data_IF_558951390507
#
_entry.id   IF_558951390507
#
_cell.length_a   1.000
_cell.length_b   1.000
_cell.length_c   1.000
_cell.angle_alpha   90.00
_cell.angle_beta   90.00
_cell.angle_gamma   90.00
#
_symmetry.space_group_name_H-M   'P 1'
#
loop_
_entity.id
_entity.type
_entity.pdbx_description
1 polymer ?
#
# COMPACT_ATOMS: atom_id res chain seq x y z
N UNK A 1 -29.49 26.07 3.12
CA UNK A 1 -28.01 26.35 3.36
C UNK A 1 -26.90 25.40 3.39
N UNK A 2 -27.10 25.26 1.37
CA UNK A 2 -26.15 24.65 0.74
C UNK A 2 -24.91 24.25 1.06
N UNK A 3 -24.56 23.35 1.30
CA UNK A 3 -22.94 22.68 0.78
C UNK A 3 -22.05 23.14 1.11
N UNK A 4 -21.17 22.66 1.69
CA UNK A 4 -19.45 22.66 1.36
C UNK A 4 -19.28 21.42 1.79
N UNK A 5 -19.59 20.37 1.18
CA UNK A 5 -18.71 18.73 0.97
C UNK A 5 -17.57 19.38 0.45
N UNK A 6 -16.47 19.49 1.29
CA UNK A 6 -15.37 19.34 0.81
C UNK A 6 -14.99 17.88 0.02
N UNK A 7 -15.00 18.39 -1.24
CA UNK A 7 -14.42 17.11 -2.48
C UNK A 7 -13.15 16.79 -1.81
N UNK A 8 -12.76 15.56 -1.12
CA UNK A 8 -12.01 14.96 -0.87
C UNK A 8 -10.92 14.41 -1.57
N UNK A 9 -9.74 15.57 -1.79
CA UNK A 9 -8.68 15.22 -2.89
C UNK A 9 -7.79 14.36 -2.42
N UNK A 10 -7.38 13.83 -3.18
CA UNK A 10 -5.96 12.30 -3.49
C UNK A 10 -5.14 13.64 -2.92
N UNK A 11 -3.96 13.28 -2.42
CA UNK A 11 -2.86 14.08 -1.71
C UNK A 11 -1.73 13.57 -2.43
N UNK A 12 -0.71 14.13 -3.04
CA UNK A 12 0.70 13.70 -3.72
C UNK A 12 1.02 12.54 -3.34
N UNK A 13 1.00 12.67 -1.49
CA UNK A 13 1.90 11.19 -1.41
C UNK A 13 1.33 9.69 -1.57
N UNK A 14 -0.21 9.85 -1.56
CA UNK A 14 -1.25 8.68 -2.34
C UNK A 14 -0.91 8.68 -3.49
N UNK A 15 -1.13 9.79 -4.65
CA UNK A 15 -0.87 8.88 -5.52
C UNK A 15 0.67 8.76 -5.91
N UNK A 16 2.10 9.26 -5.24
CA UNK A 16 2.89 8.96 -5.55
C UNK A 16 3.24 7.83 -4.98
N UNK A 17 2.28 6.87 -4.00
CA UNK A 17 2.72 5.37 -3.39
C UNK A 17 1.92 4.63 -4.62
N UNK A 18 0.71 5.13 -5.33
CA UNK A 18 -0.06 4.54 -6.07
C UNK A 18 0.73 4.45 -7.81
N UNK A 19 1.63 4.96 -8.34
CA UNK A 19 2.65 5.14 -9.24
C UNK A 19 3.67 3.96 -8.88
N UNK A 20 4.15 4.33 -7.52
CA UNK A 20 5.34 3.51 -7.40
C UNK A 20 4.79 2.02 -7.21
N UNK A 21 3.75 1.53 -6.71
CA UNK A 21 3.45 0.37 -6.69
C UNK A 21 3.24 0.14 -8.14
N UNK A 22 2.41 0.76 -9.51
CA UNK A 22 2.30 0.40 -10.49
C UNK A 22 3.55 0.11 -11.27
N UNK A 23 4.82 0.79 -11.17
CA UNK A 23 6.42 0.90 -11.32
C UNK A 23 6.72 -0.37 -11.08
N UNK A 24 6.59 -0.73 -10.01
CA UNK A 24 6.68 -2.02 -9.44
C UNK A 24 6.27 -3.32 -9.77
N UNK A 25 4.82 -3.52 -10.37
CA UNK A 25 4.30 -4.48 -11.76
C UNK A 25 3.06 -4.73 -10.60
N UNK A 26 2.83 -3.72 -9.74
CA UNK A 26 1.38 -4.31 -9.47
C UNK A 26 0.33 -3.51 -10.12
N UNK A 27 -0.89 -4.00 -9.78
CA UNK A 27 -2.65 -3.40 -10.60
C UNK A 27 -2.81 -2.72 -9.28
N UNK A 28 -2.74 -1.60 -9.36
CA UNK A 28 -3.92 -0.74 -8.85
C UNK A 28 -5.60 -0.43 -9.21
N UNK A 29 -6.24 -0.87 -8.34
CA UNK A 29 -7.43 -1.07 -8.74
C UNK A 29 -8.40 -0.25 -7.86
N UNK A 30 -9.04 0.77 -8.02
CA UNK A 30 -9.93 1.29 -7.20
C UNK A 30 -11.28 0.53 -6.34
N UNK A 31 -10.73 0.92 -4.98
CA UNK A 31 -11.90 0.02 -4.25
C UNK A 31 -13.38 0.56 -4.71
N UNK A 32 -14.15 0.21 -3.83
CA UNK A 32 -15.35 1.04 -3.77
C UNK A 32 -15.43 2.87 -3.17
N UNK A 33 -14.71 3.10 -3.53
CA UNK A 33 -14.34 4.51 -2.78
C UNK A 33 -13.06 5.34 -2.70
N UNK A 34 -12.73 6.28 -2.68
CA UNK A 34 -11.75 7.07 -3.24
C UNK A 34 -10.86 7.10 -2.01
N UNK A 35 -10.69 6.82 -0.89
CA UNK A 35 -10.05 6.82 0.30
C UNK A 35 -9.13 5.28 0.19
N UNK A 36 -9.45 3.85 -0.79
CA UNK A 36 -8.43 2.95 -0.83
C UNK A 36 -8.31 2.15 -2.17
N UNK A 37 -7.43 1.58 -2.37
CA UNK A 37 -6.81 1.30 -3.79
C UNK A 37 -6.61 -0.35 -3.45
N UNK A 38 -7.42 -1.12 -4.16
CA UNK A 38 -6.45 -2.57 -3.80
C UNK A 38 -5.02 -2.50 -4.49
N UNK A 39 -4.42 -3.75 -4.14
CA UNK A 39 -2.83 -3.77 -5.07
C UNK A 39 -3.28 -5.62 -5.52
N UNK A 40 -3.17 -5.87 -6.75
CA UNK A 40 -2.94 -7.44 -7.42
C UNK A 40 -1.99 -7.22 -8.18
N UNK A 41 -1.46 -8.64 -7.92
CA UNK A 41 0.02 -9.13 -8.77
C UNK A 41 -0.98 -9.61 -9.67
N UNK A 42 -0.39 -9.48 -11.31
CA UNK A 42 -0.88 -10.10 -12.11
C UNK A 42 -2.21 -9.43 -12.97
N UNK A 43 -2.01 -8.85 -14.01
CA UNK A 43 -3.08 -8.30 -14.98
C UNK A 43 -3.58 -9.13 -16.65
N UNK A 44 -2.95 -10.20 -16.53
CA UNK A 44 -3.59 -11.39 -17.42
C UNK A 44 -4.70 -12.09 -17.47
N UNK A 45 -5.17 -11.87 -15.73
CA UNK A 45 -5.88 -12.92 -15.25
C UNK A 45 -7.36 -11.34 -14.93
N UNK A 46 -7.70 -10.95 -15.42
CA UNK A 46 -9.05 -10.35 -15.42
C UNK A 46 -10.22 -10.72 -15.29
N UNK A 47 -10.97 -11.73 -15.43
CA UNK A 47 -11.53 -13.27 -15.40
C UNK A 47 -11.90 -13.98 -13.97
N UNK A 48 -10.40 -14.12 -13.58
CA UNK A 48 -10.78 -15.17 -12.63
C UNK A 48 -9.64 -15.12 -11.44
N UNK A 49 -8.27 -14.55 -11.98
CA UNK A 49 -7.26 -15.22 -10.51
C UNK A 49 -6.23 -14.43 -10.58
N UNK A 50 -6.62 -12.62 -10.20
CA UNK A 50 -5.58 -11.83 -10.14
C UNK A 50 -5.21 -11.96 -8.30
N UNK A 51 -4.17 -12.19 -7.91
CA UNK A 51 -3.94 -12.32 -6.83
C UNK A 51 -4.12 -10.88 -6.25
N UNK A 52 -5.16 -10.87 -4.98
CA UNK A 52 -5.15 -9.14 -4.24
C UNK A 52 -3.85 -9.80 -3.23
N UNK A 53 -2.57 -8.65 -3.28
CA UNK A 53 -1.75 -8.56 -2.57
C UNK A 53 -2.09 -7.49 -1.28
N UNK A 54 -2.56 -6.31 -1.35
CA UNK A 54 -2.90 -5.60 -0.61
C UNK A 54 -3.82 -4.62 -0.94
N UNK A 55 -2.99 -3.50 -0.21
CA UNK A 55 -3.97 -2.32 -0.38
C UNK A 55 -2.94 -0.82 -0.28
N UNK A 56 -3.36 0.29 -0.96
CA UNK A 56 -3.12 1.94 -0.54
C UNK A 56 -4.31 2.04 0.37
N UNK A 57 -4.43 2.79 1.52
CA UNK A 57 -5.71 3.67 2.25
C UNK A 57 -5.34 4.42 3.21
N UNK A 58 -6.50 5.78 3.59
CA UNK A 58 -5.57 6.30 3.96
C UNK A 58 -6.35 5.98 5.54
N UNK A 59 -5.08 6.40 6.47
CA UNK A 59 -5.59 6.28 7.77
C UNK A 59 -6.07 7.56 8.31
N UNK A 60 -7.05 7.62 10.02
CA UNK A 60 -7.51 8.61 10.39
C UNK A 60 -9.14 9.43 10.01
N UNK A 61 -9.77 8.68 8.94
CA UNK A 61 -10.79 9.09 8.30
C UNK A 61 -11.83 9.42 9.06
N UNK A 62 -11.85 10.67 9.99
CA UNK A 62 -13.57 10.45 10.76
C UNK A 62 -13.89 11.46 10.14
N UNK A 63 -15.62 11.67 10.34
CA UNK A 63 -16.19 12.47 10.03
C UNK A 63 -16.03 13.98 10.52
N UNK A 64 -15.01 13.90 11.01
CA UNK A 64 -14.44 15.55 11.68
C UNK A 64 -12.67 15.95 11.26
N UNK A 65 -12.08 15.07 10.76
CA UNK A 65 -10.49 15.28 10.10
C UNK A 65 -11.14 15.83 8.46
N UNK A 66 -10.36 17.41 8.26
CA UNK A 66 -10.34 17.88 7.27
C UNK A 66 -9.44 17.08 5.46
N UNK A 67 -8.39 16.21 6.07
CA UNK A 67 -7.86 15.74 5.14
C UNK A 67 -6.82 14.58 6.09
N UNK A 68 -7.08 13.37 5.45
CA UNK A 68 -5.83 12.17 6.12
C UNK A 68 -4.97 12.55 5.78
N UNK A 69 -3.59 12.65 6.60
CA UNK A 69 -2.28 12.87 6.12
C UNK A 69 -1.73 11.69 6.24
N UNK A 70 -1.83 10.40 7.26
CA UNK A 70 -1.96 9.38 6.75
C UNK A 70 -2.38 8.20 5.79
N UNK A 71 -0.89 7.92 4.90
CA UNK A 71 -1.07 6.81 3.86
C UNK A 71 -0.63 5.64 4.37
N UNK A 72 -1.74 4.37 4.46
CA UNK A 72 -0.78 3.06 4.52
C UNK A 72 -1.08 2.43 3.42
N UNK A 73 0.23 1.85 3.26
CA UNK A 73 0.71 0.77 2.24
C UNK A 73 0.52 -0.18 2.90
N UNK A 74 -0.57 -1.02 2.97
CA UNK A 74 -0.57 -2.23 3.48
C UNK A 74 -0.52 -3.58 2.59
N UNK A 75 0.18 -4.96 2.96
CA UNK A 75 0.09 -6.12 2.23
C UNK A 75 -0.63 -6.91 3.47
N UNK A 76 -1.78 -7.97 3.05
CA UNK A 76 -1.79 -9.00 3.62
C UNK A 76 -1.18 -10.45 3.47
N UNK A 77 -0.16 -10.72 5.06
CA UNK A 77 0.35 -11.65 4.97
C UNK A 77 0.20 -13.23 4.61
N UNK A 78 -1.57 -13.13 4.08
CA UNK A 78 -1.96 -14.63 4.21
C UNK A 78 -2.14 -14.63 2.46
N UNK A 79 -2.05 -13.25 1.53
CA UNK A 79 -2.23 -13.39 0.47
C UNK A 79 -0.72 -12.73 -0.47
N UNK A 80 0.31 -13.06 0.62
CA UNK A 80 1.79 -12.62 -0.22
C UNK A 80 2.62 -14.37 0.01
N UNK A 81 2.68 -14.50 -1.54
CA UNK A 81 3.80 -15.68 -1.63
C UNK A 81 5.26 -15.03 -0.72
N UNK A 82 5.26 -16.68 -0.17
CA UNK A 82 6.41 -16.68 0.96
C UNK A 82 7.42 -15.69 0.72
N UNK A 83 8.14 -16.02 -0.29
CA UNK A 83 9.79 -15.40 -1.02
C UNK A 83 9.15 -13.75 -0.67
N UNK A 84 8.11 -13.40 -1.34
CA UNK A 84 7.40 -11.72 -1.27
C UNK A 84 7.32 -10.91 0.09
N UNK A 85 6.69 -12.09 0.95
CA UNK A 85 5.94 -11.93 2.39
C UNK A 85 7.41 -11.27 3.09
N UNK A 86 8.56 -12.76 3.27
CA UNK A 86 10.08 -12.72 3.65
C UNK A 86 10.49 -11.53 3.19
N UNK A 87 10.67 -11.27 2.14
CA UNK A 87 11.75 -9.94 1.54
C UNK A 87 10.90 -8.48 2.00
N UNK A 88 9.32 -8.57 2.06
CA UNK A 88 8.71 -7.30 2.36
C UNK A 88 8.84 -7.32 4.12
N UNK A 89 8.90 -8.16 4.90
CA UNK A 89 9.28 -8.57 6.36
C UNK A 89 10.32 -7.81 6.69
N UNK A 90 11.73 -7.85 5.94
CA UNK A 90 13.06 -7.27 6.26
C UNK A 90 12.97 -6.05 6.39
N UNK A 91 11.86 -4.71 5.40
CA UNK A 91 11.65 -3.66 5.86
C UNK A 91 11.30 -3.34 7.06
N UNK A 92 11.97 -2.69 7.64
CA UNK A 92 11.83 -1.84 9.05
C UNK A 92 11.62 -0.72 9.19
N UNK A 93 12.05 0.46 7.66
CA UNK A 93 11.78 1.59 7.82
C UNK A 93 10.50 1.78 7.45
N UNK A 94 9.45 2.66 8.32
CA UNK A 94 7.91 2.93 8.22
C UNK A 94 7.46 2.27 8.42
N UNK A 95 7.57 0.67 9.17
CA UNK A 95 6.71 -0.50 9.21
C UNK A 95 5.86 0.36 10.54
N UNK A 96 4.60 -0.03 10.27
CA UNK A 96 3.76 0.13 11.75
C UNK A 96 2.62 -0.84 11.58
N UNK A 97 2.73 -2.55 11.40
CA UNK A 97 1.80 -3.63 10.99
C UNK A 97 0.56 -3.71 12.43
N UNK A 98 0.61 -2.21 13.21
CA UNK A 98 -0.81 -2.10 13.80
C UNK A 98 -0.82 -1.04 14.46
N UNK A 99 -1.85 -0.38 14.68
CA UNK A 99 -2.09 1.07 15.19
C UNK A 99 -1.75 1.11 16.80
N UNK A 100 -2.09 -0.18 17.43
CA UNK A 100 -1.20 -0.12 19.34
C UNK A 100 -0.48 -1.14 19.27
N UNK A 101 0.35 -0.59 20.12
CA UNK A 101 1.17 -1.51 20.60
C UNK A 101 2.61 -1.30 19.83
N UNK A 102 3.43 -2.56 19.60
CA UNK A 102 4.69 -2.55 18.93
C UNK A 102 4.80 -2.25 17.19
N UNK A 103 5.24 -1.35 17.01
CA UNK A 103 5.36 -1.50 15.21
C UNK A 103 5.90 -2.53 14.42
N UNK A 104 6.58 -3.45 14.78
CA UNK A 104 6.31 -4.70 13.82
C UNK A 104 5.78 -5.50 14.89
N UNK A 105 4.59 -6.08 14.20
CA UNK A 105 4.02 -7.37 15.11
C UNK A 105 3.44 -8.26 14.02
N UNK A 106 4.54 -9.17 14.30
CA UNK A 106 4.63 -10.48 13.52
C UNK A 106 3.45 -11.68 12.92
N UNK A 107 2.38 -10.97 14.24
CA UNK A 107 1.15 -11.97 14.36
C UNK A 107 -0.13 -11.10 13.65
N UNK A 108 0.26 -9.85 13.31
CA UNK A 108 -0.45 -9.06 13.00
C UNK A 108 -0.82 -9.33 11.43
N UNK A 109 -2.09 -9.57 10.96
CA UNK A 109 -2.74 -9.49 9.53
C UNK A 109 -2.06 -9.32 8.49
N UNK A 110 -1.11 -7.58 8.46
CA UNK A 110 -0.66 -6.91 7.22
C UNK A 110 0.56 -6.81 7.72
N UNK A 111 1.37 -6.69 6.66
CA UNK A 111 3.01 -5.88 6.88
C UNK A 111 2.35 -4.58 6.20
N UNK A 112 2.60 -3.64 6.90
CA UNK A 112 2.02 -2.03 6.73
C UNK A 112 3.37 -1.25 6.91
N UNK A 113 3.13 -0.55 5.89
CA UNK A 113 3.98 0.87 5.69
C UNK A 113 3.45 2.47 6.04
N UNK A 114 3.47 3.17 6.83
CA UNK A 114 2.58 4.19 7.58
C UNK A 114 3.64 5.52 6.63
N UNK A 115 3.28 6.48 6.01
CA UNK A 115 3.67 7.67 5.71
C UNK A 115 2.89 8.72 5.85
N UNK A 116 3.15 9.97 6.34
CA UNK A 116 2.90 10.89 6.49
C UNK A 116 3.09 12.37 5.65
N UNK A 117 4.45 12.34 4.86
CA UNK A 117 4.40 12.93 4.00
C UNK A 117 5.59 12.32 3.16
N UNK A 118 6.40 13.51 2.14
CA UNK A 118 6.95 13.07 1.07
C UNK A 118 8.47 13.58 1.36
N UNK A 119 9.09 13.27 2.40
CA UNK A 119 10.72 13.04 2.62
C UNK A 119 11.72 12.48 1.55
N UNK A 120 12.58 12.79 1.59
CA UNK A 120 13.46 11.73 1.07
C UNK A 120 13.79 10.49 1.63
N UNK A 121 13.49 10.33 2.94
CA UNK A 121 13.66 9.41 3.46
C UNK A 121 12.29 8.22 3.54
N UNK A 122 11.09 8.93 3.62
CA UNK A 122 9.65 8.49 2.88
C UNK A 122 10.14 7.87 1.45
N UNK A 123 10.82 8.33 0.60
CA UNK A 123 11.01 8.30 -0.67
C UNK A 123 11.73 7.36 -0.80
N UNK A 124 12.99 7.09 0.05
CA UNK A 124 14.11 5.82 -0.19
C UNK A 124 13.32 4.20 0.38
N UNK A 125 12.30 4.81 1.71
CA UNK A 125 11.77 4.02 2.24
C UNK A 125 11.08 3.24 1.29
N UNK A 126 10.00 3.98 0.35
CA UNK A 126 8.95 3.48 -0.61
C UNK A 126 10.11 2.56 -2.30
N UNK A 127 10.92 3.35 -2.07
CA UNK A 127 11.94 2.43 -3.31
C UNK A 127 12.50 1.27 -3.04
N UNK A 128 12.69 1.56 -1.59
CA UNK A 128 12.90 -0.02 -0.98
C UNK A 128 12.21 -1.32 -1.49
N UNK A 129 10.36 -1.11 -0.88
CA UNK A 129 9.20 -1.47 -0.82
C UNK A 129 9.14 -2.04 -2.61
N UNK A 130 9.20 -0.75 -3.38
CA UNK A 130 9.34 -1.09 -4.78
C UNK A 130 10.37 -2.01 -5.17
N UNK A 131 11.53 -1.67 -4.66
CA UNK A 131 12.69 -3.08 -5.12
C UNK A 131 12.27 -4.04 -5.03
N UNK A 132 12.02 -4.57 -3.64
CA UNK A 132 11.72 -5.90 -3.34
C UNK A 132 10.45 -6.27 -4.42
N UNK A 133 9.29 -5.46 -4.63
CA UNK A 133 7.94 -6.11 -4.97
C UNK A 133 8.67 -6.46 -7.18
N UNK A 134 9.00 -5.88 -7.49
CA UNK A 134 10.18 -5.45 -9.05
C UNK A 134 10.90 -6.94 -9.04
N UNK A 135 11.62 -7.11 -8.18
CA UNK A 135 12.51 -7.97 -7.92
C UNK A 135 11.53 -8.93 -7.97
N UNK A 136 10.08 -9.66 -6.93
CA UNK A 136 9.71 -10.93 -7.20
C UNK A 136 8.90 -10.76 -8.68
N UNK A 137 8.57 -9.67 -9.10
CA UNK A 137 7.47 -9.99 -10.06
C UNK A 137 8.61 -10.33 -11.33
N UNK A 138 9.78 -9.61 -11.99
CA UNK A 138 10.51 -9.90 -12.44
C UNK A 138 10.81 -11.70 -12.85
N UNK A 139 11.38 -12.00 -11.29
CA UNK A 139 11.67 -13.60 -11.14
C UNK A 139 10.46 -14.32 -11.84
N UNK A 140 8.86 -14.19 -11.25
CA UNK A 140 8.12 -14.69 -11.77
C UNK A 140 7.51 -14.64 -13.34
N UNK A 141 8.19 -13.88 -14.18
CA UNK A 141 7.96 -13.90 -15.49
C UNK A 141 9.00 -14.33 -16.42
N UNK A 142 10.06 -14.96 -15.68
CA UNK A 142 11.17 -15.52 -16.07
C UNK A 142 11.03 -17.26 -15.85
N UNK A 143 9.92 -17.62 -15.04
CA UNK A 143 9.60 -19.04 -14.72
C UNK A 143 9.29 -19.42 -15.20
#
# INVERSE_FOLDING_TARGET
MYEVWNEFQITPLFNYIREKAREAGLYPENAKNKESIQLFLDHELLEDRAIRVGAIQYEGINSTQLEPNLVNWRFDRRLLPDDLRTELEAILAFRRDTNAGLNINLNAQSIAFKFEELTEQSKEAIEQIVGVISKYVKRKKEA
#
